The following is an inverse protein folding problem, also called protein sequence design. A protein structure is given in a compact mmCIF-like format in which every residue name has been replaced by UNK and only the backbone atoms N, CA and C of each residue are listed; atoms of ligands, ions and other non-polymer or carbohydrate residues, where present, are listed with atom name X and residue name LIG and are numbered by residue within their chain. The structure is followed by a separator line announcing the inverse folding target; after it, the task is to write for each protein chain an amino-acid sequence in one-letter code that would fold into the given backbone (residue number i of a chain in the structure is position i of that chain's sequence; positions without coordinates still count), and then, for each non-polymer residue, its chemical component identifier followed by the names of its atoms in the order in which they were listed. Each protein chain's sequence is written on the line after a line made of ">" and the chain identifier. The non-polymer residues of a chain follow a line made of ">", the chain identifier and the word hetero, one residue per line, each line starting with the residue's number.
data_IF_025150794423
#
_entry.id   IF_025150794423
#
_cell.length_a   1.000
_cell.length_b   1.000
_cell.length_c   1.000
_cell.angle_alpha   90.00
_cell.angle_beta   90.00
_cell.angle_gamma   90.00
#
_symmetry.space_group_name_H-M   'P 1'
#
loop_
_entity.id
_entity.type
_entity.pdbx_description
1 polymer ?
#
# COMPACT_ATOMS: atom_id res chain seq x y z
N UNK A 1 -1.77 -15.76 38.69
CA UNK A 1 -1.05 -15.18 37.84
C UNK A 1 -2.06 -14.26 36.43
N UNK A 2 -2.45 -12.68 37.22
CA UNK A 2 -2.93 -12.08 36.66
C UNK A 2 -3.05 -11.54 35.38
N UNK A 3 -3.86 -11.81 34.50
CA UNK A 3 -3.46 -10.94 33.17
C UNK A 3 -4.07 -9.56 33.32
N UNK A 4 -3.23 -8.90 33.33
CA UNK A 4 -3.43 -7.46 33.02
C UNK A 4 -3.49 -7.04 31.98
N UNK A 5 -4.94 -7.09 31.15
CA UNK A 5 -5.52 -7.24 29.90
C UNK A 5 -5.03 -5.71 29.16
N UNK A 6 -4.28 -5.73 28.68
CA UNK A 6 -3.83 -4.58 28.02
C UNK A 6 -5.06 -4.02 27.07
N UNK A 7 -6.29 -3.79 27.97
CA UNK A 7 -7.18 -3.10 27.32
C UNK A 7 -7.04 -1.61 27.48
N UNK A 8 -6.99 -0.70 26.25
CA UNK A 8 -7.31 0.69 26.16
C UNK A 8 -8.39 0.95 27.54
N UNK A 9 -8.19 1.61 28.27
CA UNK A 9 -8.86 2.05 29.30
C UNK A 9 -9.20 3.64 29.38
N UNK A 10 -10.07 4.16 28.84
CA UNK A 10 -10.28 5.81 28.80
C UNK A 10 -10.46 6.33 29.88
N UNK A 11 -9.68 6.16 30.66
CA UNK A 11 -10.23 6.68 31.86
C UNK A 11 -9.08 8.24 31.84
N UNK A 12 -9.22 9.18 32.41
CA UNK A 12 -8.77 10.47 32.48
C UNK A 12 -6.27 10.32 32.59
N UNK A 13 -6.49 9.69 33.98
CA UNK A 13 -5.05 9.51 33.86
C UNK A 13 -4.64 8.37 33.68
N UNK A 14 -5.05 7.47 32.42
CA UNK A 14 -4.35 7.33 31.44
C UNK A 14 -4.42 7.49 29.96
N UNK A 15 -5.44 8.43 29.81
CA UNK A 15 -5.02 9.64 28.52
C UNK A 15 -4.04 10.36 28.79
N UNK A 16 -4.31 10.78 30.14
CA UNK A 16 -2.84 12.18 30.47
C UNK A 16 -1.39 11.39 30.28
N UNK A 17 -1.24 10.40 30.70
CA UNK A 17 0.13 9.56 30.57
C UNK A 17 0.27 9.16 29.64
N UNK A 18 -0.73 9.01 28.50
CA UNK A 18 -0.44 8.32 27.03
C UNK A 18 -0.14 9.50 26.10
N UNK A 19 -0.16 10.99 26.54
CA UNK A 19 -0.25 12.20 25.96
C UNK A 19 1.33 12.43 26.43
N UNK A 20 1.26 12.08 28.11
CA UNK A 20 2.61 12.56 27.83
C UNK A 20 3.86 11.71 27.50
N UNK A 21 3.93 10.38 27.58
CA UNK A 21 4.68 9.69 26.50
C UNK A 21 5.00 9.61 25.56
N UNK A 22 3.71 10.29 24.32
CA UNK A 22 3.87 10.31 23.30
C UNK A 22 4.48 11.93 22.88
N UNK A 23 4.45 12.83 23.71
CA UNK A 23 5.06 14.15 23.57
C UNK A 23 6.54 14.21 23.69
N UNK A 24 6.96 13.24 24.79
CA UNK A 24 8.34 12.57 24.83
C UNK A 24 9.12 11.41 23.32
N UNK A 25 8.15 11.30 22.58
CA UNK A 25 8.15 9.91 21.88
C UNK A 25 8.04 10.82 19.79
N UNK A 26 7.14 11.57 19.93
CA UNK A 26 7.11 12.44 18.92
C UNK A 26 8.26 13.19 18.18
N UNK A 27 9.20 13.67 18.81
CA UNK A 27 10.03 14.24 18.33
C UNK A 27 11.03 12.90 17.70
N UNK A 28 11.04 12.10 18.05
CA UNK A 28 11.97 10.67 17.52
C UNK A 28 10.99 9.99 16.41
N UNK A 29 9.97 10.41 16.49
CA UNK A 29 9.12 9.32 15.51
C UNK A 29 9.54 10.62 13.93
N UNK A 30 9.14 11.87 14.47
CA UNK A 30 9.00 12.67 13.13
C UNK A 30 10.54 12.60 12.80
N UNK A 31 11.97 12.39 13.24
CA UNK A 31 13.32 12.58 12.75
C UNK A 31 12.82 10.98 11.53
N UNK A 32 12.66 10.17 12.38
CA UNK A 32 12.26 8.58 11.40
C UNK A 32 11.66 8.85 10.71
N UNK A 33 10.72 9.68 10.50
CA UNK A 33 9.90 9.95 9.15
C UNK A 33 10.47 10.65 8.18
N UNK A 34 11.21 11.67 9.16
CA UNK A 34 11.89 12.52 7.87
C UNK A 34 13.30 11.65 7.37
N UNK A 35 13.67 11.31 7.68
CA UNK A 35 14.66 10.30 7.24
C UNK A 35 14.11 9.07 6.72
N UNK A 36 13.10 8.54 6.47
CA UNK A 36 12.23 7.43 5.61
C UNK A 36 12.04 8.44 4.39
N UNK A 37 11.56 9.58 4.44
CA UNK A 37 11.45 10.46 3.41
C UNK A 37 12.45 10.32 2.33
N UNK A 38 13.39 10.96 3.31
CA UNK A 38 14.58 11.72 2.12
C UNK A 38 14.93 10.34 1.57
N UNK A 39 15.64 9.12 2.21
CA UNK A 39 16.03 7.60 1.86
C UNK A 39 14.61 7.65 0.64
N UNK A 40 13.75 7.46 0.66
CA UNK A 40 13.11 7.06 -0.17
C UNK A 40 13.22 7.74 -1.63
N UNK A 41 13.18 9.36 -1.30
CA UNK A 41 13.40 9.93 -2.47
C UNK A 41 14.61 10.45 -3.00
N UNK A 42 15.68 9.86 -2.28
CA UNK A 42 17.55 9.32 -2.48
C UNK A 42 17.27 8.10 -3.39
N UNK A 43 16.74 6.70 -2.95
CA UNK A 43 16.24 5.76 -3.50
C UNK A 43 15.81 6.03 -5.19
N UNK A 44 15.01 7.05 -5.83
CA UNK A 44 14.37 7.33 -6.74
C UNK A 44 14.99 8.11 -7.27
N UNK A 45 16.11 8.92 -6.88
CA UNK A 45 17.19 9.68 -8.11
C UNK A 45 18.01 8.84 -8.57
N UNK A 46 18.38 9.39 -9.77
CA UNK A 46 19.80 8.71 -10.79
C UNK A 46 20.91 9.47 -10.61
N UNK A 47 21.05 10.26 -9.59
CA UNK A 47 22.31 10.98 -9.40
C UNK A 47 22.49 10.46 -8.27
N UNK A 48 21.33 10.07 -6.90
CA UNK A 48 21.98 10.09 -5.54
C UNK A 48 22.99 8.79 -5.64
N UNK A 49 24.30 8.93 -5.20
CA UNK A 49 25.37 7.81 -4.79
C UNK A 49 24.79 6.70 -4.04
N UNK A 50 25.32 5.53 -4.18
CA UNK A 50 25.15 4.82 -3.28
C UNK A 50 25.76 4.65 -1.67
N UNK A 51 27.01 5.60 -1.77
CA UNK A 51 27.41 6.19 -0.24
C UNK A 51 26.28 7.29 0.47
N UNK A 52 25.51 7.93 -0.18
CA UNK A 52 24.52 8.63 0.26
C UNK A 52 23.33 8.50 0.93
N UNK A 53 22.93 7.06 -0.15
CA UNK A 53 22.06 6.04 0.40
C UNK A 53 22.21 4.75 1.52
N UNK A 54 23.58 4.49 1.46
CA UNK A 54 24.16 4.22 2.38
C UNK A 54 24.16 4.80 4.20
N UNK A 55 24.81 5.98 4.21
CA UNK A 55 24.71 6.90 4.97
C UNK A 55 23.15 7.17 5.27
N UNK A 56 22.17 7.34 4.45
CA UNK A 56 20.83 7.36 4.99
C UNK A 56 20.15 6.13 5.60
N UNK A 57 20.71 4.70 5.27
CA UNK A 57 20.40 4.13 5.46
C UNK A 57 20.87 3.80 7.20
N UNK A 58 22.10 4.04 7.62
CA UNK A 58 22.61 4.15 8.68
C UNK A 58 21.91 4.87 9.59
N UNK A 59 21.87 6.17 8.75
CA UNK A 59 20.44 6.94 10.23
C UNK A 59 19.34 6.17 10.28
N UNK A 60 18.39 5.95 8.98
CA UNK A 60 17.47 5.05 9.43
C UNK A 60 17.08 3.64 10.73
N UNK A 61 18.50 3.34 10.68
CA UNK A 61 18.97 2.21 11.79
C UNK A 61 18.70 2.99 12.84
N UNK A 62 19.61 4.04 13.47
CA UNK A 62 19.94 4.47 14.12
C UNK A 62 18.88 5.46 14.92
N UNK A 63 18.02 5.69 13.77
CA UNK A 63 16.45 7.16 14.00
C UNK A 63 15.64 5.71 15.26
N UNK A 64 15.49 4.11 13.88
CA UNK A 64 14.76 3.76 14.29
C UNK A 64 14.81 3.13 15.82
N UNK A 65 16.22 3.01 15.87
CA UNK A 65 16.50 2.50 17.50
C UNK A 65 16.70 3.03 18.39
N UNK A 66 16.01 4.20 18.46
CA UNK A 66 15.96 5.90 19.25
C UNK A 66 14.56 5.46 19.31
N UNK A 67 13.72 5.17 18.56
CA UNK A 67 11.88 4.94 18.71
C UNK A 67 11.65 3.63 19.77
N UNK A 68 12.36 2.48 18.97
CA UNK A 68 11.91 1.32 19.28
C UNK A 68 12.52 0.47 20.50
N UNK A 69 14.03 0.71 20.77
CA UNK A 69 15.21 0.65 21.54
C UNK A 69 16.12 -0.58 20.58
N UNK A 70 17.11 -0.80 21.01
CA UNK A 70 17.79 -2.03 20.27
C UNK A 70 17.72 -3.21 20.38
N UNK A 71 16.32 -3.53 21.18
CA UNK A 71 15.98 -4.65 20.51
C UNK A 71 14.32 -5.20 20.90
N UNK A 72 13.70 -3.65 20.64
CA UNK A 72 12.19 -3.26 20.68
C UNK A 72 11.49 -3.51 19.41
N UNK A 73 10.35 -3.66 19.51
CA UNK A 73 9.75 -3.48 18.19
C UNK A 73 8.26 -2.92 18.28
N UNK A 74 7.75 -2.27 17.15
CA UNK A 74 6.33 -1.71 17.26
C UNK A 74 5.56 -2.35 18.05
N UNK A 75 5.60 -3.99 17.47
CA UNK A 75 4.88 -5.15 17.69
C UNK A 75 4.91 -5.55 18.91
N UNK A 76 3.54 -6.22 19.72
CA UNK A 76 3.67 -7.44 20.40
C UNK A 76 4.01 -8.81 19.99
N UNK A 77 4.33 -9.76 21.02
CA UNK A 77 4.00 -10.70 20.47
C UNK A 77 3.38 -11.51 19.56
N UNK A 78 2.14 -10.85 19.73
CA UNK A 78 0.82 -11.36 19.18
C UNK A 78 0.04 -10.49 18.01
N UNK A 79 1.70 -9.87 17.34
CA UNK A 79 1.67 -9.18 16.10
C UNK A 79 0.78 -8.23 16.37
N UNK A 80 0.61 -7.45 17.10
CA UNK A 80 -0.55 -6.13 17.45
C UNK A 80 0.30 -4.71 17.92
N UNK A 81 0.00 -3.26 17.82
CA UNK A 81 0.46 -2.38 17.59
C UNK A 81 0.66 -2.85 19.26
N UNK A 82 1.97 -2.00 20.02
CA UNK A 82 2.52 -1.90 20.88
C UNK A 82 1.12 -0.65 22.13
N UNK A 83 0.95 -0.82 22.73
CA UNK A 83 0.41 0.08 23.90
C UNK A 83 1.51 1.75 23.84
N UNK A 84 2.29 1.41 23.89
CA UNK A 84 3.44 2.51 23.57
C UNK A 84 3.13 3.28 22.74
N UNK A 85 2.74 2.56 21.04
CA UNK A 85 2.48 3.18 20.31
C UNK A 85 1.45 3.90 19.32
N UNK A 86 0.21 3.26 20.68
CA UNK A 86 -1.14 3.26 19.97
C UNK A 86 -1.44 4.26 19.99
N UNK A 87 -1.10 5.45 20.52
CA UNK A 87 -1.51 7.04 20.25
C UNK A 87 -1.28 7.36 19.07
N UNK A 88 0.09 6.93 18.54
CA UNK A 88 0.37 7.71 17.50
C UNK A 88 -0.16 6.36 16.28
N UNK A 89 -0.25 5.29 16.00
CA UNK A 89 -1.38 4.77 15.05
C UNK A 89 -2.34 5.84 15.06
N UNK A 90 -3.37 6.07 15.85
CA UNK A 90 -4.32 7.19 16.06
C UNK A 90 -4.41 8.39 15.73
N UNK A 91 -3.53 8.81 16.24
CA UNK A 91 -3.64 10.53 15.43
C UNK A 91 -2.73 11.27 14.13
N UNK A 92 -2.00 9.78 13.55
CA UNK A 92 -0.96 9.94 12.61
C UNK A 92 -1.26 9.00 11.29
N UNK A 93 -1.95 9.60 10.45
CA UNK A 93 -2.47 9.11 9.07
C UNK A 93 -1.56 8.46 8.60
N UNK A 94 -0.26 8.98 8.45
CA UNK A 94 0.89 8.41 7.89
C UNK A 94 1.90 7.11 8.42
N UNK A 95 1.28 6.70 10.03
CA UNK A 95 1.65 5.54 10.91
C UNK A 95 1.53 4.46 10.46
N UNK A 96 1.30 4.11 9.24
CA UNK A 96 1.41 2.91 8.68
C UNK A 96 2.86 2.53 8.15
N UNK A 97 3.34 3.83 7.67
CA UNK A 97 4.39 3.71 6.32
C UNK A 97 5.83 3.61 7.18
N UNK A 98 6.01 3.45 9.05
CA UNK A 98 6.38 3.69 10.00
C UNK A 98 6.62 2.22 10.80
N UNK A 99 5.25 1.82 10.77
CA UNK A 99 4.81 0.38 11.33
C UNK A 99 5.79 -0.67 10.25
N UNK A 100 5.44 -0.51 8.68
CA UNK A 100 5.83 -1.25 7.81
C UNK A 100 7.78 -1.41 7.72
N UNK A 101 8.34 -0.56 8.55
CA UNK A 101 9.93 -0.66 8.66
C UNK A 101 9.90 -2.15 9.56
N UNK A 102 8.96 -2.60 10.40
CA UNK A 102 9.14 -4.29 10.25
C UNK A 102 8.25 -5.34 9.80
N UNK A 103 8.83 -6.36 9.33
CA UNK A 103 7.64 -7.99 8.74
C UNK A 103 6.75 -8.59 9.63
N UNK A 104 8.16 -8.42 11.00
CA UNK A 104 7.25 -9.14 12.06
C UNK A 104 7.98 -9.07 13.11
N UNK A 105 7.48 -8.50 14.64
CA UNK A 105 8.31 -9.33 16.10
C UNK A 105 8.99 -10.38 15.84
N UNK A 106 10.58 -10.54 16.30
CA UNK A 106 10.86 -11.76 16.73
C UNK A 106 10.49 -12.08 18.71
N UNK A 107 10.42 -13.14 18.50
CA UNK A 107 9.60 -13.54 19.98
C UNK A 107 10.87 -14.74 20.85
N UNK A 108 11.26 -14.22 21.57
CA UNK A 108 11.86 -16.16 22.44
C UNK A 108 11.28 -16.06 23.71
N UNK A 109 11.40 -17.22 24.01
CA UNK A 109 10.42 -17.33 25.55
C UNK A 109 9.18 -16.69 25.79
N UNK A 110 8.15 -16.18 25.01
CA UNK A 110 7.09 -15.66 24.78
C UNK A 110 7.16 -14.01 25.04
N UNK A 111 8.48 -13.45 24.94
CA UNK A 111 8.76 -12.46 24.65
C UNK A 111 9.89 -11.87 23.44
N UNK A 112 9.15 -10.23 23.40
CA UNK A 112 9.99 -9.82 22.36
C UNK A 112 11.14 -9.37 22.36
N UNK A 113 12.32 -9.69 21.50
CA UNK A 113 13.67 -9.65 21.38
C UNK A 113 13.78 -9.06 20.13
N UNK A 114 13.11 -8.17 19.66
CA UNK A 114 13.90 -7.37 18.33
C UNK A 114 12.79 -7.31 17.31
N UNK A 115 12.52 -7.10 16.36
CA UNK A 115 12.01 -7.32 15.01
C UNK A 115 12.40 -7.79 13.67
N UNK A 116 11.86 -8.37 12.32
CA UNK A 116 12.61 -8.48 11.37
C UNK A 116 12.55 -7.34 10.85
N UNK A 117 13.63 -6.99 10.11
CA UNK A 117 13.61 -5.36 9.76
C UNK A 117 13.00 -5.39 8.76
N UNK A 118 12.63 -4.53 7.61
CA UNK A 118 12.74 -4.39 6.36
C UNK A 118 13.12 -4.26 5.53
N UNK A 119 13.58 -4.56 4.51
CA UNK A 119 14.72 -4.77 3.20
C UNK A 119 15.25 -3.55 2.91
N UNK A 120 14.72 -2.61 3.02
CA UNK A 120 15.01 -0.72 2.66
C UNK A 120 16.17 -0.10 3.83
N UNK A 121 16.37 -1.09 5.20
CA UNK A 121 17.39 -0.79 6.29
C UNK A 121 18.56 -1.52 5.40
N UNK A 122 18.68 -2.35 4.53
CA UNK A 122 19.92 -3.11 3.81
C UNK A 122 20.00 -3.02 2.08
N UNK A 123 18.94 -2.62 1.62
CA UNK A 123 19.26 -2.31 -0.32
C UNK A 123 18.22 -1.94 -0.34
N UNK A 124 18.58 -1.54 -2.07
CA UNK A 124 17.62 -0.62 -2.44
C UNK A 124 16.02 -1.26 -2.16
N UNK A 125 14.90 -0.73 -2.31
CA UNK A 125 14.04 -1.12 -2.54
C UNK A 125 12.98 0.00 -3.32
N UNK A 126 13.46 0.83 -3.66
CA UNK A 126 13.16 1.74 -5.80
C UNK A 126 13.99 2.43 -6.23
N UNK A 127 13.83 1.68 -7.39
CA UNK A 127 15.03 2.23 -8.62
C UNK A 127 14.51 3.54 -9.03
N UNK A 128 15.40 4.09 -9.86
CA UNK A 128 15.00 5.46 -10.38
C UNK A 128 14.62 5.27 -11.73
N UNK A 129 13.32 5.50 -12.07
CA UNK A 129 12.99 4.90 -13.65
C UNK A 129 14.18 5.23 -14.42
N UNK A 130 14.16 4.03 -15.25
CA UNK A 130 15.51 4.47 -16.77
C UNK A 130 13.79 4.14 -17.55
N UNK A 131 14.05 5.14 -18.36
CA UNK A 131 13.43 5.54 -19.97
C UNK A 131 13.96 4.42 -20.67
N UNK A 132 12.64 3.10 -21.46
CA UNK A 132 13.12 2.41 -22.32
C UNK A 132 13.71 2.93 -23.15
N UNK A 133 15.02 2.54 -24.02
CA UNK A 133 16.02 2.79 -25.34
C UNK A 133 15.26 2.03 -26.47
N UNK A 134 15.15 0.78 -26.32
CA UNK A 134 14.50 -0.08 -27.01
C UNK A 134 13.78 -0.74 -27.20
N UNK A 135 12.75 -1.38 -28.15
CA UNK A 135 11.96 -2.63 -27.72
C UNK A 135 12.12 -3.97 -28.60
N UNK A 136 12.07 -4.73 -28.16
CA UNK A 136 12.41 -6.33 -29.26
C UNK A 136 11.32 -5.98 -30.42
N UNK A 137 9.99 -5.80 -30.27
CA UNK A 137 9.02 -5.59 -31.14
C UNK A 137 8.02 -4.70 -31.26
N UNK A 138 7.17 -4.88 -32.20
CA UNK A 138 6.19 -3.16 -32.16
C UNK A 138 5.48 -3.44 -31.50
N UNK A 139 4.69 -4.16 -30.76
CA UNK A 139 3.49 -4.65 -29.59
C UNK A 139 4.08 -4.10 -28.63
N UNK A 140 5.37 -4.32 -27.94
CA UNK A 140 6.34 -3.41 -26.56
C UNK A 140 6.45 -2.21 -26.92
N UNK A 141 6.86 -1.60 -27.99
CA UNK A 141 7.04 -0.45 -28.98
C UNK A 141 5.76 0.23 -28.74
N UNK A 142 4.65 0.25 -28.74
CA UNK A 142 3.64 0.59 -28.76
C UNK A 142 3.06 0.66 -27.33
N UNK A 143 3.10 -0.37 -26.56
CA UNK A 143 3.03 -0.34 -25.12
C UNK A 143 3.49 0.57 -24.25
N UNK A 144 4.99 0.61 -24.56
CA UNK A 144 5.83 1.85 -23.81
C UNK A 144 5.68 3.00 -24.51
N UNK A 145 5.30 3.46 -25.53
CA UNK A 145 4.90 4.35 -26.23
C UNK A 145 3.27 5.16 -25.43
N UNK A 146 2.37 4.07 -25.60
CA UNK A 146 1.23 4.34 -24.83
C UNK A 146 1.37 4.83 -23.63
N UNK A 147 2.28 3.93 -22.64
CA UNK A 147 2.28 4.43 -21.09
C UNK A 147 2.94 6.01 -21.08
N UNK A 148 4.03 6.06 -21.91
CA UNK A 148 5.01 7.23 -21.84
C UNK A 148 4.23 8.52 -22.51
N UNK A 149 2.97 8.62 -23.33
CA UNK A 149 2.58 9.48 -23.92
C UNK A 149 1.07 9.99 -23.79
N UNK A 150 0.58 8.78 -23.23
CA UNK A 150 -1.09 8.42 -23.52
C UNK A 150 -1.79 8.11 -24.71
N UNK A 151 -0.66 7.71 -26.19
CA UNK A 151 -0.97 7.31 -27.15
C UNK A 151 0.26 6.86 -27.85
N UNK A 152 -0.36 6.56 -29.02
CA UNK A 152 0.58 5.81 -30.28
C UNK A 152 1.39 7.09 -30.84
N UNK A 153 2.49 7.33 -30.19
CA UNK A 153 3.67 8.35 -31.12
C UNK A 153 4.50 7.17 -31.74
N UNK A 154 4.14 7.67 -32.77
CA UNK A 154 4.91 7.11 -34.49
C UNK A 154 6.45 6.82 -34.10
N UNK A 155 6.86 8.18 -33.91
CA UNK A 155 8.22 8.85 -33.61
C UNK A 155 9.18 7.95 -32.39
N UNK A 156 8.19 8.02 -31.09
CA UNK A 156 8.67 7.19 -30.04
C UNK A 156 8.63 5.62 -30.50
N UNK A 157 7.84 5.34 -30.97
CA UNK A 157 8.19 3.89 -31.46
C UNK A 157 8.61 3.00 -32.81
N UNK A 158 9.19 4.42 -33.46
CA UNK A 158 10.18 4.43 -34.75
C UNK A 158 11.43 3.91 -33.80
N UNK A 159 12.01 5.39 -32.76
CA UNK A 159 13.52 5.73 -32.14
C UNK A 159 13.09 4.02 -31.23
N UNK A 160 12.10 3.38 -30.41
CA UNK A 160 12.14 2.07 -29.83
C UNK A 160 12.76 1.07 -30.56
N UNK A 161 12.32 1.14 -31.93
CA UNK A 161 12.81 -0.45 -32.97
C UNK A 161 13.76 0.24 -33.76
N UNK A 162 14.58 1.17 -33.17
CA UNK A 162 15.97 1.62 -34.91
C UNK A 162 15.07 1.51 -35.79
N UNK A 163 14.28 2.12 -36.37
CA UNK A 163 13.86 2.04 -37.24
C UNK A 163 12.69 3.46 -37.95
N UNK A 164 12.70 3.12 -39.02
CA UNK A 164 11.79 4.50 -39.83
C UNK A 164 10.47 4.40 -38.89
N UNK A 165 10.07 5.87 -39.22
CA UNK A 165 8.51 6.14 -38.85
C UNK A 165 7.53 5.42 -40.29
N UNK A 166 7.81 5.54 -41.22
CA UNK A 166 7.19 4.54 -42.22
C UNK A 166 6.82 3.31 -42.40
N UNK A 167 8.17 2.78 -42.00
CA UNK A 167 8.10 1.42 -41.55
C UNK A 167 7.38 0.77 -40.70
N UNK A 168 7.32 1.99 -39.72
CA UNK A 168 6.39 1.58 -38.64
C UNK A 168 4.82 1.67 -38.97
N UNK A 169 4.35 2.34 -39.65
CA UNK A 169 3.20 2.79 -40.09
C UNK A 169 2.48 1.75 -40.84
N UNK A 170 3.66 0.90 -41.75
CA UNK A 170 2.84 0.13 -42.85
C UNK A 170 2.40 -1.37 -41.66
N UNK A 171 2.71 -1.94 -40.99
CA UNK A 171 2.60 -2.94 -40.17
C UNK A 171 1.45 -2.31 -39.01
N UNK A 172 0.94 -1.41 -39.10
CA UNK A 172 0.00 -0.43 -38.03
C UNK A 172 -1.55 -0.69 -38.78
N UNK A 173 -1.21 -0.91 -40.19
CA UNK A 173 -2.67 -1.01 -40.87
C UNK A 173 -2.91 -2.68 -41.83
N UNK A 174 -2.18 -3.48 -40.39
CA UNK A 174 -2.67 -4.77 -40.89
C UNK A 174 -3.77 -5.29 -40.30
N UNK A 175 -4.22 -6.12 -40.58
CA UNK A 175 -5.50 -6.93 -40.06
C UNK A 175 -5.44 -7.34 -38.64
N UNK A 176 -4.23 -7.90 -38.52
CA UNK A 176 -3.37 -8.74 -37.17
C UNK A 176 -2.98 -7.63 -36.16
N UNK A 177 -2.86 -6.21 -36.27
CA UNK A 177 -2.49 -5.11 -35.29
C UNK A 177 -4.38 -4.63 -34.81
N UNK A 178 -5.25 -4.58 -35.73
CA UNK A 178 -6.53 -4.33 -35.80
C UNK A 178 -7.26 -5.44 -34.61
N UNK A 179 -6.72 -6.86 -34.58
CA UNK A 179 -7.03 -7.86 -34.25
C UNK A 179 -6.51 -8.20 -32.73
N UNK A 180 -5.46 -7.65 -32.71
CA UNK A 180 -4.84 -7.29 -31.31
C UNK A 180 -5.79 -5.77 -30.21
N UNK A 181 -5.70 -5.03 -30.91
CA UNK A 181 -6.20 -3.87 -30.65
C UNK A 181 -7.84 -4.42 -29.92
N UNK A 182 -8.05 -5.18 -30.74
CA UNK A 182 -10.06 -4.99 -30.58
C UNK A 182 -9.85 -6.35 -29.54
N UNK A 183 -8.75 -7.13 -29.29
CA UNK A 183 -8.60 -8.14 -28.14
C UNK A 183 -8.45 -7.35 -26.61
N UNK A 184 -7.97 -6.04 -26.71
CA UNK A 184 -7.10 -5.44 -25.51
C UNK A 184 -8.44 -4.86 -24.90
N UNK A 185 -8.74 -4.11 -25.97
CA UNK A 185 -10.78 -3.28 -25.96
C UNK A 185 -11.49 -4.16 -25.39
N UNK A 186 -11.61 -4.86 -25.24
CA UNK A 186 -12.25 -6.58 -25.16
C UNK A 186 -12.25 -6.65 -23.90
N UNK A 187 -10.90 -7.07 -23.60
CA UNK A 187 -10.89 -7.49 -22.31
C UNK A 187 -10.75 -6.28 -21.05
N UNK A 188 -10.61 -5.18 -21.57
CA UNK A 188 -11.02 -3.96 -21.07
C UNK A 188 -12.48 -3.61 -20.70
N UNK A 189 -13.42 -3.31 -21.29
CA UNK A 189 -14.36 -3.90 -21.42
C UNK A 189 -15.43 -5.07 -20.41
N UNK A 190 -14.47 -5.94 -20.61
CA UNK A 190 -15.03 -7.60 -20.35
C UNK A 190 -14.27 -6.87 -18.78
N UNK A 191 -13.35 -6.12 -17.99
CA UNK A 191 -13.36 -5.82 -16.60
C UNK A 191 -13.87 -4.84 -16.10
N UNK A 192 -14.18 -3.65 -17.18
CA UNK A 192 -15.24 -2.54 -16.70
C UNK A 192 -16.40 -3.29 -16.00
N UNK A 193 -17.09 -4.23 -17.27
CA UNK A 193 -18.18 -5.10 -16.88
C UNK A 193 -18.61 -6.05 -16.21
N UNK A 194 -16.96 -6.68 -15.58
CA UNK A 194 -17.63 -7.33 -14.90
C UNK A 194 -17.77 -6.53 -13.23
N UNK A 195 -17.02 -5.70 -12.86
CA UNK A 195 -16.98 -4.65 -11.96
C UNK A 195 -18.18 -4.04 -11.63
N UNK A 196 -19.08 -3.32 -13.22
CA UNK A 196 -20.19 -2.91 -12.51
C UNK A 196 -21.06 -4.60 -12.71
N UNK A 197 -21.08 -5.17 -12.59
CA UNK A 197 -21.83 -6.68 -12.98
C UNK A 197 -21.92 -6.59 -11.49
N UNK A 198 -20.74 -6.93 -10.48
CA UNK A 198 -20.47 -6.81 -9.45
C UNK A 198 -21.59 -5.93 -8.79
N UNK A 199 -21.04 -4.65 -8.98
CA UNK A 199 -21.90 -3.53 -8.02
C UNK A 199 -23.68 -3.72 -8.17
N UNK A 200 -23.79 -4.46 -9.48
CA UNK A 200 -25.43 -4.07 -9.60
C UNK A 200 -25.67 -5.69 -8.50
N UNK A 201 -24.92 -6.43 -9.10
CA UNK A 201 -25.47 -7.61 -8.21
C UNK A 201 -24.80 -7.47 -5.98
N UNK A 202 -24.48 -6.44 -6.07
CA UNK A 202 -24.04 -6.07 -4.48
C UNK A 202 -25.50 -5.44 -4.47
N UNK A 203 -25.67 -4.71 -5.18
CA UNK A 203 -26.88 -3.49 -4.84
C UNK A 203 -28.06 -4.35 -4.90
N UNK A 204 -28.16 -5.33 -5.66
CA UNK A 204 -29.27 -6.28 -5.74
C UNK A 204 -29.70 -7.00 -4.90
N UNK A 205 -28.47 -7.58 -4.02
CA UNK A 205 -28.34 -8.30 -2.93
C UNK A 205 -28.48 -7.56 -1.58
N UNK A 206 -27.92 -6.45 -1.61
CA UNK A 206 -28.43 -5.42 -0.35
C UNK A 206 -29.99 -4.85 -0.09
N UNK A 207 -30.54 -5.07 -1.74
CA UNK A 207 -31.89 -4.36 -1.63
C UNK A 207 -32.95 -5.82 -0.97
N UNK A 208 -32.60 -7.02 -1.73
CA UNK A 208 -32.74 -8.04 -1.24
C UNK A 208 -32.94 -8.60 0.42
N UNK A 209 -31.79 -8.70 1.20
CA UNK A 209 -31.26 -8.47 2.46
C UNK A 209 -32.66 -7.17 3.24
N UNK A 210 -32.21 -6.36 2.84
CA UNK A 210 -33.14 -4.97 3.37
C UNK A 210 -35.00 -5.47 2.77
N UNK A 211 -35.11 -5.63 2.07
CA UNK A 211 -36.09 -6.10 2.01
C UNK A 211 -37.01 -7.45 2.64
N UNK A 212 -36.09 -7.99 2.96
CA UNK A 212 -36.12 -9.53 3.88
C UNK A 212 -36.31 -8.82 5.40
N UNK A 213 -35.13 -8.36 5.64
CA UNK A 213 -35.67 -7.44 7.29
C UNK A 213 -37.06 -6.80 7.73
N UNK A 214 -37.36 -5.80 6.44
CA UNK A 214 -38.72 -5.15 6.66
C UNK A 214 -39.83 -5.76 7.01
N UNK A 215 -39.37 -7.38 5.61
CA UNK A 215 -40.87 -8.89 6.05
C UNK A 215 -40.46 -8.91 7.14
N UNK A 216 -39.46 -9.40 7.91
CA UNK A 216 -39.39 -10.11 9.31
C UNK A 216 -39.58 -9.42 10.59
N UNK A 217 -39.60 -8.04 10.12
CA UNK A 217 -39.74 -7.04 11.55
C UNK A 217 -41.20 -6.48 11.20
N UNK A 218 -41.95 -6.85 9.91
CA UNK A 218 -43.52 -6.84 9.79
C UNK A 218 -44.22 -8.03 10.45
N UNK A 219 -43.76 -8.91 10.42
CA UNK A 219 -44.55 -10.41 10.83
C UNK A 219 -44.23 -10.62 12.45
N UNK A 220 -43.23 -9.97 13.13
CA UNK A 220 -42.97 -9.81 14.11
C UNK A 220 -43.87 -8.86 14.75
N UNK A 221 -44.56 -8.19 14.57
CA UNK A 221 -45.79 -6.97 15.24
C UNK A 221 -47.17 -7.52 14.96
N UNK A 222 -47.67 -8.71 13.92
CA UNK A 222 -48.81 -9.34 14.08
C UNK A 222 -49.48 -9.84 15.35
N UNK A 223 -49.85 -8.84 16.18
CA UNK A 223 -50.66 -9.42 17.67
C UNK A 223 -51.54 -10.85 16.86
N UNK A 224 -51.28 -12.34 17.20
CA UNK A 224 -52.06 -13.29 17.13
C UNK A 224 -52.76 -13.17 17.94
N UNK A 225 -54.05 -12.55 17.74
CA UNK A 225 -55.74 -12.41 18.35
C UNK A 225 -56.06 -13.94 18.41
N UNK A 226 -55.58 -14.36 19.68
CA UNK A 226 -56.59 -16.38 20.00
C UNK A 226 -57.93 -15.68 20.93
N UNK A 227 -58.65 -15.50 20.08
CA UNK A 227 -59.91 -15.23 20.46
C UNK A 227 -61.16 -16.14 19.78
N UNK A 228 -61.64 -17.26 20.16
CA UNK A 228 -63.02 -17.76 19.38
C UNK A 228 -62.34 -19.16 18.19
#
# INVERSE_FOLDING_TARGET
>A
MILQSLEVTWKPETIEKRIAEYKELAPKISELQSTLKTLQKAELDSEASNETISALRQKLNSDYEAVVGKNGSFYTKDKKVSPRFKLFEMVDDTSFEIFALEKAPLVKNNKVVGAERADIFTKRVSYPYVRPQSADNLADAMHISLNETGYNDYQRIADLLGSDVDSVKKPLYTPSVIKLLSNYINKGIANILHNHMFIILYNLLYNLLRLNQKITSKITHIPIDLTL
#
